data_IF_424635499053
#
_entry.id   IF_424635499053
#
_cell.length_a   1.000
_cell.length_b   1.000
_cell.length_c   1.000
_cell.angle_alpha   90.00
_cell.angle_beta   90.00
_cell.angle_gamma   90.00
#
_symmetry.space_group_name_H-M   'P 1'
#
loop_
_entity.id
_entity.type
_entity.pdbx_description
1 polymer ?
#
# COMPACT_ATOMS: atom_id res chain seq x y z
N UNK A 1 -17.18 3.01 -0.70
CA UNK A 1 -18.76 1.93 -1.04
C UNK A 1 -19.95 2.62 -0.52
N UNK A 2 -21.25 2.52 -1.06
CA UNK A 2 -21.81 2.97 -0.54
C UNK A 2 -22.33 1.83 1.06
N UNK A 3 -23.26 1.80 1.72
CA UNK A 3 -23.07 0.58 3.14
C UNK A 3 -24.08 -0.11 2.93
N UNK A 4 -25.01 0.08 2.00
CA UNK A 4 -26.11 -0.31 1.60
C UNK A 4 -25.75 -1.91 0.55
N UNK A 5 -24.83 -0.98 -0.45
CA UNK A 5 -24.61 -1.91 -1.11
C UNK A 5 -23.28 -3.40 -0.94
N UNK A 6 -22.47 -2.74 0.24
CA UNK A 6 -22.09 -3.69 0.92
C UNK A 6 -22.50 -4.78 1.45
N UNK A 7 -23.57 -4.23 2.48
CA UNK A 7 -24.56 -4.96 3.09
C UNK A 7 -25.41 -5.93 2.56
N UNK A 8 -26.17 -5.59 1.52
CA UNK A 8 -26.30 -6.72 0.48
C UNK A 8 -25.78 -7.51 -0.03
N UNK A 9 -24.71 -7.27 -0.32
CA UNK A 9 -23.61 -7.89 -1.04
C UNK A 9 -22.90 -8.99 0.15
N UNK A 10 -22.78 -8.85 1.53
CA UNK A 10 -22.57 -9.76 2.62
C UNK A 10 -23.90 -10.76 2.89
N UNK A 11 -24.92 -10.58 2.54
CA UNK A 11 -26.09 -11.03 2.71
C UNK A 11 -26.38 -12.13 1.25
N UNK A 12 -25.16 -11.94 0.67
CA UNK A 12 -25.27 -13.13 -0.51
C UNK A 12 -23.46 -14.14 -0.51
N UNK A 13 -22.43 -13.53 0.23
CA UNK A 13 -21.18 -14.21 0.22
C UNK A 13 -21.16 -13.86 1.85
N UNK A 14 -19.92 -14.95 1.99
CA UNK A 14 -19.16 -14.29 3.47
C UNK A 14 -17.78 -13.97 3.02
N UNK A 15 -17.27 -14.30 2.27
CA UNK A 15 -16.34 -13.46 1.33
C UNK A 15 -16.15 -11.96 0.79
N UNK A 16 -15.31 -11.09 0.66
CA UNK A 16 -14.96 -9.89 0.02
C UNK A 16 -13.31 -10.08 -0.28
N UNK A 17 -12.95 -9.43 -0.89
CA UNK A 17 -11.86 -9.57 -1.78
C UNK A 17 -11.89 -8.07 -2.59
N UNK A 18 -10.62 -7.61 -1.78
CA UNK A 18 -10.45 -5.91 -2.04
C UNK A 18 -9.18 -6.03 -2.94
N UNK A 19 -8.89 -5.12 -3.67
CA UNK A 19 -7.71 -5.07 -4.53
C UNK A 19 -7.33 -3.63 -4.30
N UNK A 20 -6.21 -3.72 -3.57
CA UNK A 20 -5.46 -2.62 -3.55
C UNK A 20 -4.13 -1.58 -4.04
N UNK A 21 -4.87 -1.36 -5.54
CA UNK A 21 -3.80 -0.71 -6.36
C UNK A 21 -2.90 0.60 -6.04
N UNK A 22 -1.67 0.25 -7.35
CA UNK A 22 -0.78 1.54 -7.18
C UNK A 22 -0.47 1.79 -8.23
N UNK A 23 -0.03 2.81 -8.91
CA UNK A 23 0.63 2.74 -9.87
C UNK A 23 2.02 3.45 -9.67
N UNK A 24 3.18 3.37 -10.32
CA UNK A 24 4.18 3.60 -10.29
C UNK A 24 4.50 3.91 -11.82
N UNK A 25 4.06 4.92 -12.61
CA UNK A 25 4.92 5.77 -13.66
C UNK A 25 6.30 6.06 -13.52
N UNK A 26 6.57 5.97 -14.95
CA UNK A 26 7.91 6.74 -14.94
C UNK A 26 7.90 8.38 -15.24
N UNK A 27 9.11 9.15 -14.49
CA UNK A 27 8.61 10.53 -13.96
C UNK A 27 8.40 10.73 -13.10
N UNK A 28 8.10 10.14 -12.20
CA UNK A 28 7.57 10.27 -10.82
C UNK A 28 7.69 9.83 -9.71
N UNK A 29 8.63 9.84 -8.62
CA UNK A 29 9.27 8.93 -7.91
C UNK A 29 7.82 8.75 -6.55
N UNK A 30 7.51 7.28 -6.19
CA UNK A 30 6.46 7.38 -4.82
C UNK A 30 7.00 8.15 -3.78
N UNK A 31 5.69 8.15 -3.04
CA UNK A 31 5.54 9.86 -1.86
C UNK A 31 5.01 8.99 -0.71
N UNK A 32 5.92 9.00 0.46
CA UNK A 32 5.38 8.58 1.33
C UNK A 32 3.79 9.38 1.74
N UNK A 33 3.08 9.69 1.15
CA UNK A 33 1.74 10.15 1.68
C UNK A 33 0.52 9.10 1.31
N UNK A 34 -1.19 9.72 1.73
CA UNK A 34 -2.06 9.04 1.45
C UNK A 34 -2.51 8.62 -0.29
N UNK A 35 -2.73 7.66 -0.78
CA UNK A 35 -2.80 7.02 -2.19
C UNK A 35 -1.55 7.25 -2.57
N UNK A 36 -0.57 6.60 -2.23
CA UNK A 36 0.62 6.30 -2.84
C UNK A 36 1.18 5.30 -1.73
N UNK A 37 2.42 5.20 -0.53
CA UNK A 37 2.43 4.82 0.37
C UNK A 37 1.42 4.16 1.24
N UNK A 38 0.84 5.53 1.78
CA UNK A 38 0.12 4.97 2.89
C UNK A 38 -1.92 4.81 2.00
N UNK A 39 -2.62 4.17 3.27
CA UNK A 39 -4.36 4.18 2.36
C UNK A 39 -4.92 5.34 2.09
N UNK A 40 -5.38 5.56 1.41
CA UNK A 40 -6.65 6.95 1.22
C UNK A 40 -7.58 6.81 2.35
N UNK A 41 -8.18 8.40 2.49
CA UNK A 41 -9.67 8.19 3.08
C UNK A 41 -10.39 7.41 2.83
N UNK A 42 -10.69 6.84 1.93
CA UNK A 42 -11.62 6.52 1.33
C UNK A 42 -11.32 4.36 1.02
N UNK A 43 -10.07 3.91 0.95
CA UNK A 43 -9.65 2.97 1.31
C UNK A 43 -9.68 2.62 2.69
N UNK A 44 -8.94 3.20 3.51
CA UNK A 44 -9.54 2.78 4.84
C UNK A 44 -10.95 2.70 5.47
N UNK A 45 -11.92 3.84 4.91
CA UNK A 45 -13.43 3.41 5.00
C UNK A 45 -13.88 2.26 4.55
N UNK A 46 -13.60 2.28 3.17
CA UNK A 46 -13.64 0.62 2.21
C UNK A 46 -13.43 -0.31 3.20
N UNK A 47 -12.20 -0.53 3.56
CA UNK A 47 -11.71 -1.90 4.34
C UNK A 47 -12.49 -1.77 5.63
N UNK A 48 -12.37 -1.03 6.44
CA UNK A 48 -13.25 -1.10 7.83
C UNK A 48 -14.54 -1.06 7.37
N UNK A 49 -15.19 -1.19 6.80
CA UNK A 49 -16.76 -1.30 6.62
C UNK A 49 -16.61 -2.96 5.96
N UNK A 50 -15.85 -3.25 5.15
CA UNK A 50 -15.73 -4.67 4.68
C UNK A 50 -15.27 -5.81 5.68
N UNK A 51 -14.43 -5.06 6.46
CA UNK A 51 -14.49 -6.21 7.84
C UNK A 51 -15.44 -5.76 8.95
N UNK A 52 -16.42 -5.11 8.99
CA UNK A 52 -17.81 -5.01 9.54
C UNK A 52 -18.52 -6.07 9.11
N UNK A 53 -18.44 -5.76 7.76
CA UNK A 53 -19.70 -6.82 7.39
C UNK A 53 -19.80 -8.02 6.41
N UNK A 54 -18.39 -8.66 6.36
CA UNK A 54 -18.31 -9.96 5.87
C UNK A 54 -17.36 -10.35 6.88
N UNK A 55 -17.58 -11.89 6.78
CA UNK A 55 -16.96 -12.82 7.46
C UNK A 55 -15.11 -12.86 7.52
N UNK A 56 -14.87 -13.02 5.95
CA UNK A 56 -13.78 -13.29 5.52
C UNK A 56 -13.19 -11.78 4.55
N UNK A 57 -11.91 -11.73 4.59
CA UNK A 57 -11.81 -10.22 4.07
C UNK A 57 -10.30 -10.40 3.61
N UNK A 58 -10.10 -10.49 2.50
CA UNK A 58 -8.60 -10.83 1.57
C UNK A 58 -8.17 -9.22 1.04
N UNK A 59 -6.89 -8.80 1.47
CA UNK A 59 -6.41 -7.47 0.44
C UNK A 59 -5.75 -8.22 -0.38
N UNK A 60 -5.62 -7.26 -1.07
CA UNK A 60 -4.58 -7.83 -2.33
C UNK A 60 -4.15 -6.76 -2.71
N UNK A 61 -2.89 -6.60 -2.51
CA UNK A 61 -1.57 -5.88 -3.37
C UNK A 61 -1.66 -6.04 -4.61
N UNK A 62 -1.94 -5.07 -5.31
CA UNK A 62 -0.78 -5.07 -7.12
C UNK A 62 -0.86 -3.77 -6.79
N UNK A 63 0.90 -3.57 -6.66
CA UNK A 63 1.73 -3.12 -6.47
C UNK A 63 2.58 -3.23 -6.71
N UNK A 64 3.63 -2.10 -7.57
CA UNK A 64 4.86 -2.58 -8.05
C UNK A 64 6.46 -2.36 -6.90
N UNK A 65 5.85 -1.66 -5.44
CA UNK A 65 6.42 -1.27 -5.02
C UNK A 65 5.78 -1.55 -3.24
N UNK A 66 6.66 -1.01 -2.33
CA UNK A 66 6.23 -0.97 -0.83
C UNK A 66 4.94 -0.24 -0.84
N UNK A 67 4.64 -1.06 0.17
CA UNK A 67 2.90 0.26 0.62
C UNK A 67 3.30 -0.03 2.10
N UNK A 68 2.46 0.55 3.38
CA UNK A 68 1.97 0.65 4.73
C UNK A 68 1.60 -0.70 4.75
N UNK A 69 1.74 -1.22 5.78
CA UNK A 69 1.15 -2.76 6.13
C UNK A 69 0.46 -2.22 7.54
N UNK A 70 0.64 -1.31 7.83
CA UNK A 70 0.03 -1.48 9.78
C UNK A 70 -1.51 -1.31 9.74
N UNK A 71 -2.14 -1.06 8.88
CA UNK A 71 -3.32 -1.00 8.30
C UNK A 71 -4.05 -2.42 8.97
N UNK A 72 -3.25 -3.31 8.59
CA UNK A 72 -3.02 -4.85 8.42
C UNK A 72 -3.01 -5.45 9.39
N UNK A 73 -1.52 -5.25 10.12
CA UNK A 73 -1.14 -6.16 11.16
C UNK A 73 -0.82 -5.48 12.61
N UNK A 74 -0.85 -3.95 12.38
CA UNK A 74 -0.87 -3.32 13.09
C UNK A 74 0.37 -2.57 14.16
N UNK A 75 1.66 -3.73 13.72
CA UNK A 75 2.79 -3.47 14.32
C UNK A 75 3.19 -2.04 15.08
N UNK A 76 3.03 -0.71 14.40
CA UNK A 76 3.15 0.49 14.50
C UNK A 76 2.54 0.91 15.92
N UNK A 77 1.51 0.34 16.30
CA UNK A 77 1.07 0.14 17.26
C UNK A 77 0.09 1.99 17.38
N UNK A 78 -0.28 2.41 15.95
CA UNK A 78 -0.76 3.54 15.69
C UNK A 78 -2.17 4.01 16.05
N UNK A 79 -2.51 5.49 16.59
CA UNK A 79 -3.51 5.75 17.45
C UNK A 79 -4.83 5.29 16.15
N UNK A 80 -6.58 4.87 16.68
CA UNK A 80 -7.57 4.74 15.33
C UNK A 80 -7.69 5.90 14.90
N UNK A 81 -7.49 7.05 15.26
CA UNK A 81 -7.04 8.16 14.72
C UNK A 81 -6.35 8.70 13.71
N UNK A 82 -5.04 8.07 13.31
CA UNK A 82 -3.86 8.62 12.93
C UNK A 82 -4.46 9.52 11.55
N UNK A 83 -3.85 9.97 11.67
CA UNK A 83 -3.92 11.24 10.18
C UNK A 83 -3.33 10.29 8.89
N UNK A 84 -2.58 9.42 8.50
CA UNK A 84 -1.58 8.79 7.89
C UNK A 84 -2.77 6.98 7.26
N UNK A 85 -3.40 6.97 8.50
CA UNK A 85 -4.31 5.82 8.15
C UNK A 85 -3.74 4.59 8.24
N UNK A 86 -2.93 4.65 9.30
CA UNK A 86 -1.51 3.53 9.97
C UNK A 86 -2.27 2.57 10.56
N UNK A 87 -3.36 3.13 11.51
CA UNK A 87 -4.21 2.53 12.39
C UNK A 87 -4.97 0.77 11.57
N UNK A 88 -4.79 0.17 13.01
CA UNK A 88 -4.99 -1.45 12.53
C UNK A 88 -6.38 -1.14 12.23
N UNK A 89 -6.75 -1.92 11.25
CA UNK A 89 -8.45 -2.05 10.38
C UNK A 89 -8.66 -3.66 11.24
N UNK A 90 -9.90 -3.43 12.06
CA UNK A 90 -10.11 -4.92 12.33
C UNK A 90 -11.15 -5.74 11.74
N UNK A 91 -10.88 -7.12 11.45
CA UNK A 91 -12.13 -7.76 10.48
C UNK A 91 -11.02 -8.04 9.31
N UNK A 92 -10.11 -7.73 8.91
CA UNK A 92 -9.11 -8.18 7.51
C UNK A 92 -8.45 -9.06 8.21
N UNK A 93 -8.52 -10.45 7.26
CA UNK A 93 -8.04 -11.72 7.48
C UNK A 93 -6.92 -12.38 6.57
N UNK A 94 -6.70 -11.59 6.03
CA UNK A 94 -5.75 -12.32 4.70
C UNK A 94 -4.91 -10.81 3.92
N UNK A 95 -3.61 -10.88 3.72
CA UNK A 95 -2.97 -10.19 3.11
C UNK A 95 -2.23 -10.82 2.17
N UNK A 96 -2.85 -10.46 0.58
CA UNK A 96 -1.81 -11.06 -0.29
C UNK A 96 -1.21 -10.17 -1.37
N UNK A 97 0.23 -10.39 -1.34
CA UNK A 97 1.05 -9.36 -2.68
C UNK A 97 0.72 -10.07 -3.80
N UNK A 98 0.36 -9.77 -4.49
CA UNK A 98 0.59 -10.27 -5.87
C UNK A 98 1.16 -9.27 -6.83
N UNK A 99 1.83 -8.10 -6.72
CA UNK A 99 2.72 -7.28 -7.73
C UNK A 99 2.05 -6.81 -8.51
N UNK A 100 2.98 -6.80 -9.67
CA UNK A 100 2.39 -6.69 -10.78
C UNK A 100 2.44 -7.41 -11.89
N UNK A 101 1.67 -8.38 -11.28
CA UNK A 101 1.29 -10.29 -12.15
C UNK A 101 1.17 -10.46 -13.51
N UNK A 102 1.09 -9.44 -14.61
CA UNK A 102 1.08 -8.95 -15.60
C UNK A 102 -0.16 -9.80 -16.10
N UNK A 103 0.09 -10.03 -17.67
CA UNK A 103 -1.21 -10.99 -18.46
C UNK A 103 -2.16 -11.65 -18.13
N UNK A 104 -1.57 -12.75 -17.01
CA UNK A 104 -1.95 -14.12 -16.71
C UNK A 104 -2.09 -14.02 -14.65
N UNK A 105 -1.97 -12.67 -14.55
CA UNK A 105 -2.10 -12.34 -13.37
C UNK A 105 -3.55 -12.55 -12.25
N UNK A 106 -4.65 -12.07 -12.65
CA UNK A 106 -5.68 -12.17 -12.51
C UNK A 106 -6.34 -14.07 -12.43
N UNK A 107 -5.41 -14.88 -13.28
CA UNK A 107 -6.19 -16.03 -13.23
C UNK A 107 -4.91 -17.19 -12.41
N UNK A 108 -3.75 -16.79 -12.14
CA UNK A 108 -2.77 -17.00 -10.87
C UNK A 108 -3.63 -16.33 -9.69
N UNK A 109 -4.25 -15.45 -9.30
CA UNK A 109 -4.82 -15.00 -8.12
C UNK A 109 -5.84 -15.68 -7.81
N UNK A 110 -6.67 -16.52 -8.49
CA UNK A 110 -7.96 -17.17 -8.57
C UNK A 110 -7.59 -18.46 -8.46
N UNK A 111 -6.49 -18.99 -8.93
CA UNK A 111 -5.86 -20.23 -8.24
C UNK A 111 -5.68 -20.46 -6.59
N UNK A 112 -4.57 -19.49 -6.68
CA UNK A 112 -4.52 -19.15 -5.52
C UNK A 112 -5.60 -18.84 -4.27
N UNK A 113 -6.38 -17.63 -4.53
CA UNK A 113 -7.73 -17.72 -3.65
C UNK A 113 -8.62 -19.10 -3.81
N UNK A 114 -8.52 -19.77 -4.32
CA UNK A 114 -9.73 -21.25 -4.65
C UNK A 114 -9.08 -22.25 -4.13
N UNK A 115 -7.36 -22.22 -3.45
CA UNK A 115 -6.52 -22.92 -3.18
C UNK A 115 -6.35 -24.18 -3.76
N UNK A 116 -6.04 -24.16 -5.21
CA UNK A 116 -5.52 -24.96 -6.34
C UNK A 116 -4.38 -24.81 -6.36
N UNK A 117 -3.57 -23.57 -6.29
CA UNK A 117 -2.23 -23.18 -6.19
C UNK A 117 -2.23 -22.61 -4.42
N UNK A 118 -0.61 -23.33 -3.81
CA UNK A 118 -0.28 -22.57 -2.33
C UNK A 118 0.69 -21.76 -3.23
N UNK A 119 0.74 -20.04 -2.59
CA UNK A 119 1.64 -18.97 -2.96
C UNK A 119 2.86 -19.86 -2.09
N UNK A 120 4.29 -19.82 -2.97
CA UNK A 120 5.66 -19.94 -2.38
C UNK A 120 6.42 -18.95 -2.25
N UNK A 121 5.95 -17.74 -2.90
CA UNK A 121 6.67 -16.86 -3.37
C UNK A 121 7.29 -16.25 -1.55
N UNK A 122 8.20 -15.43 -1.97
CA UNK A 122 9.08 -14.74 -0.91
C UNK A 122 9.20 -13.47 -0.78
N UNK A 123 9.12 -12.41 -0.17
CA UNK A 123 9.36 -11.09 0.13
C UNK A 123 10.78 -10.61 -0.53
N UNK A 124 11.65 -9.91 -1.20
CA UNK A 124 12.78 -9.72 -1.99
C UNK A 124 13.53 -8.60 -0.82
N UNK A 125 12.75 -7.94 -0.23
CA UNK A 125 12.99 -6.71 0.88
C UNK A 125 12.27 -6.68 2.29
N UNK A 126 12.53 -5.95 2.87
CA UNK A 126 11.96 -6.69 4.48
C UNK A 126 11.56 -5.08 4.01
N UNK A 127 10.14 -5.33 5.08
CA UNK A 127 9.17 -4.10 4.48
C UNK A 127 8.78 -3.51 6.28
N UNK A 128 9.18 -2.41 6.19
CA UNK A 128 9.29 -1.44 7.40
C UNK A 128 8.25 -1.18 8.28
N UNK A 129 8.18 -0.90 9.29
CA UNK A 129 7.01 -0.44 10.36
C UNK A 129 6.87 0.93 10.14
N UNK A 130 8.03 1.51 10.08
CA UNK A 130 7.78 3.04 9.80
C UNK A 130 8.76 3.05 8.17
N UNK A 131 7.83 4.51 7.73
CA UNK A 131 8.72 4.51 6.30
C UNK A 131 10.25 5.11 6.70
N UNK A 132 10.57 5.65 7.55
CA UNK A 132 11.13 6.61 8.09
C UNK A 132 12.53 5.42 8.38
N UNK A 133 12.21 4.38 8.75
CA UNK A 133 13.13 3.12 9.48
C UNK A 133 13.93 2.59 8.38
N UNK A 134 13.28 2.60 6.72
CA UNK A 134 14.20 2.81 5.49
C UNK A 134 15.38 3.97 5.76
N UNK A 135 16.33 3.59 5.28
CA UNK A 135 18.32 4.17 5.26
C UNK A 135 17.72 5.12 4.15
N UNK A 136 17.47 5.24 3.05
CA UNK A 136 16.99 5.98 1.93
C UNK A 136 15.67 6.46 1.94
N UNK A 137 14.80 6.93 3.18
CA UNK A 137 13.75 7.35 3.26
C UNK A 137 14.07 9.15 3.38
N UNK A 138 15.10 9.82 4.19
CA UNK A 138 15.32 10.81 3.56
C UNK A 138 15.93 11.61 2.39
N UNK A 139 16.27 10.63 1.66
CA UNK A 139 16.86 10.99 0.18
C UNK A 139 16.46 10.43 -0.89
N UNK A 140 15.07 9.84 -0.55
CA UNK A 140 14.67 9.22 -1.52
C UNK A 140 13.76 10.14 -2.56
N UNK A 141 13.66 10.44 -3.86
CA UNK A 141 12.48 10.97 -4.57
C UNK A 141 13.62 12.73 -5.03
N UNK A 142 15.04 12.36 -4.73
CA UNK A 142 15.72 13.74 -4.99
C UNK A 142 16.61 13.86 -6.36
N UNK A 143 15.91 12.92 -7.47
CA UNK A 143 16.05 12.96 -8.82
C UNK A 143 17.69 13.10 -9.25
N UNK A 144 18.10 11.23 -8.25
CA UNK A 144 19.99 11.05 -8.49
C UNK A 144 20.90 11.89 -8.17
N UNK A 145 20.42 13.14 -7.91
CA UNK A 145 21.24 14.33 -7.35
C UNK A 145 22.23 14.00 -6.27
N UNK A 146 23.69 14.23 -6.50
CA UNK A 146 24.52 14.17 -5.32
C UNK A 146 23.68 15.19 -3.71
N UNK A 147 23.33 14.67 -3.29
CA UNK A 147 23.06 15.08 -2.06
C UNK A 147 24.37 15.88 -0.58
N UNK A 148 24.36 16.68 0.01
CA UNK A 148 25.38 16.71 0.49
C UNK A 148 24.40 16.53 2.32
N UNK A 149 25.47 15.94 3.11
CA UNK A 149 24.99 16.09 4.26
C UNK A 149 24.14 17.58 5.18
N UNK A 150 22.73 16.76 5.79
CA UNK A 150 22.28 17.56 6.08
C UNK A 150 21.39 18.83 5.23
N UNK A 151 21.88 18.54 3.99
CA UNK A 151 20.69 19.03 2.73
C UNK A 151 19.41 19.02 2.96
N UNK A 152 18.26 19.82 2.85
CA UNK A 152 16.88 19.60 2.99
C UNK A 152 16.71 19.40 1.25
N UNK A 153 15.32 18.79 1.73
CA UNK A 153 14.93 18.27 0.11
C UNK A 153 14.42 19.68 -1.21
N UNK A 154 14.17 21.12 -0.10
CA UNK A 154 13.83 22.01 -1.26
C UNK A 154 15.24 22.57 -1.32
N UNK A 155 16.53 22.71 -0.41
CA UNK A 155 17.61 23.26 -1.18
C UNK A 155 18.35 22.26 -2.54
N UNK A 156 18.43 20.75 -2.40
CA UNK A 156 18.79 19.64 -3.46
C UNK A 156 17.86 20.23 -4.31
N UNK A 157 16.83 20.68 -4.08
CA UNK A 157 15.77 20.78 -6.19
C UNK A 157 16.20 22.19 -6.14
N UNK A 158 16.34 23.03 -5.48
CA UNK A 158 16.81 24.52 -5.97
C UNK A 158 17.67 24.78 -6.41
N UNK A 159 19.14 23.56 -5.80
CA UNK A 159 20.29 23.33 -6.85
C UNK A 159 20.41 22.43 -7.96
N UNK A 160 19.58 21.91 -7.59
CA UNK A 160 19.65 20.83 -9.46
C UNK A 160 18.77 21.63 -10.64
N UNK A 161 17.67 22.30 -9.82
CA UNK A 161 17.15 23.01 -11.32
C UNK A 161 18.04 24.20 -11.90
N UNK A 162 19.07 24.96 -10.85
CA UNK A 162 19.99 26.10 -11.15
C UNK A 162 20.95 25.24 -12.25
N UNK A 163 20.98 23.68 -11.61
CA UNK A 163 22.25 23.19 -12.49
C UNK A 163 21.81 22.45 -14.18
N UNK A 164 20.39 22.73 -13.99
CA UNK A 164 19.58 22.32 -15.41
C UNK A 164 19.73 23.64 -16.35
N UNK A 165 19.30 24.88 -15.49
CA UNK A 165 19.34 25.96 -16.57
C UNK A 165 20.73 26.51 -17.44
N UNK A 166 21.72 26.05 -16.88
CA UNK A 166 23.15 25.98 -17.83
C UNK A 166 23.00 25.59 -19.34
#
# INVERSE_FOLDING_TARGET
>A
YAEADVTAAAGKTDTAIYVLARNSGEGADRKAEKGDYYLTDNEAANLKLLGQKFKNVVVVLNTGGIVDTNFFNGKGGYAANDSLNRSKIEGLDSLVLMSQAGMNGGRALVQILNGEVNPSGKLTDTWAVDYNDYPSSATFSWNDAVHKDGETKEESNAANTAATAE
#
